data_IF_323153968555
#
_entry.id   IF_323153968555
#
_cell.length_a   1.000
_cell.length_b   1.000
_cell.length_c   1.000
_cell.angle_alpha   90.00
_cell.angle_beta   90.00
_cell.angle_gamma   90.00
#
_symmetry.space_group_name_H-M   'P 1'
#
loop_
_entity.id
_entity.type
_entity.pdbx_description
1 polymer ?
#
# COMPACT_ATOMS: atom_id res chain seq x y z
N UNK A 1 -8.04 -12.44 -19.42
CA UNK A 1 -9.40 -12.06 -19.03
C UNK A 1 -8.95 -11.50 -17.24
N UNK A 2 -10.19 -11.22 -16.68
CA UNK A 2 -9.49 -10.72 -15.49
C UNK A 2 -9.79 -11.89 -14.17
N UNK A 3 -8.56 -12.15 -13.59
CA UNK A 3 -8.21 -13.19 -12.83
C UNK A 3 -8.95 -12.85 -11.75
N UNK A 4 -9.60 -13.03 -10.70
CA UNK A 4 -10.09 -12.78 -9.11
C UNK A 4 -8.88 -12.58 -8.60
N UNK A 5 -8.19 -12.23 -7.67
CA UNK A 5 -7.15 -11.53 -6.50
C UNK A 5 -5.98 -11.48 -7.20
N UNK A 6 -6.59 -10.98 -8.70
CA UNK A 6 -5.85 -9.91 -9.09
C UNK A 6 -5.02 -8.64 -9.16
N UNK A 7 -4.64 -7.91 -8.12
CA UNK A 7 -4.26 -6.60 -7.65
C UNK A 7 -2.98 -6.01 -8.35
N UNK A 8 -3.52 -4.57 -8.65
CA UNK A 8 -3.41 -3.91 -9.62
C UNK A 8 -2.42 -2.92 -8.00
N UNK A 9 -1.53 -2.08 -8.97
CA UNK A 9 -1.10 -0.61 -8.33
C UNK A 9 -1.35 0.28 -8.85
N UNK A 10 -1.65 1.63 -8.52
CA UNK A 10 -1.94 2.26 -9.25
C UNK A 10 -0.79 3.90 -8.72
N UNK A 11 0.03 4.28 -9.70
CA UNK A 11 1.37 5.13 -9.89
C UNK A 11 0.50 6.28 -10.24
N UNK A 12 0.72 7.73 -9.07
CA UNK A 12 0.40 8.65 -10.17
C UNK A 12 1.35 9.76 -10.45
N UNK A 13 1.81 9.98 -11.25
CA UNK A 13 3.02 10.90 -12.20
C UNK A 13 2.43 12.15 -12.75
N UNK A 14 3.32 12.74 -12.76
CA UNK A 14 3.25 14.32 -13.64
C UNK A 14 3.23 15.34 -12.70
N UNK A 15 3.10 16.51 -13.60
CA UNK A 15 2.82 18.05 -12.77
C UNK A 15 1.50 18.43 -12.80
N UNK A 16 1.18 18.67 -14.23
CA UNK A 16 -0.48 19.53 -14.39
C UNK A 16 -1.72 18.59 -14.90
N UNK A 17 -0.93 17.47 -15.52
CA UNK A 17 -2.02 16.38 -15.87
C UNK A 17 -1.60 15.43 -15.53
N UNK A 18 -2.20 14.85 -14.15
CA UNK A 18 -2.01 13.75 -13.71
C UNK A 18 -1.95 12.53 -14.45
N UNK A 19 -0.81 11.87 -14.91
CA UNK A 19 -0.99 10.55 -15.88
C UNK A 19 -1.32 9.73 -14.44
N UNK A 20 -1.96 8.48 -14.58
CA UNK A 20 -2.69 7.41 -13.57
C UNK A 20 -1.76 6.19 -14.32
N UNK A 21 -1.00 5.36 -13.95
CA UNK A 21 -0.46 4.59 -14.67
C UNK A 21 -1.02 2.85 -13.71
N UNK A 22 -1.54 1.98 -14.31
CA UNK A 22 -1.91 1.39 -13.47
C UNK A 22 -0.86 -0.50 -13.92
N UNK A 23 -0.38 -0.72 -12.68
CA UNK A 23 0.29 -2.01 -13.02
C UNK A 23 0.03 -2.96 -12.34
N UNK A 24 0.35 -4.25 -12.80
CA UNK A 24 -0.47 -5.82 -12.44
C UNK A 24 0.56 -6.20 -11.13
N UNK A 25 0.36 -6.45 -9.88
CA UNK A 25 0.90 -6.56 -8.88
C UNK A 25 2.67 -7.18 -9.22
N UNK A 26 2.53 -8.75 -9.84
CA UNK A 26 3.17 -9.35 -10.15
C UNK A 26 4.45 -8.42 -11.21
N UNK A 27 4.38 -6.91 -11.63
CA UNK A 27 5.06 -6.27 -12.55
C UNK A 27 5.92 -5.35 -11.45
N UNK A 28 5.25 -5.00 -10.78
CA UNK A 28 5.46 -3.61 -9.81
C UNK A 28 6.96 -3.55 -9.71
N UNK A 29 7.34 -4.72 -9.02
CA UNK A 29 9.32 -4.59 -8.33
C UNK A 29 9.75 -4.41 -9.30
N UNK A 30 9.58 -4.69 -10.66
CA UNK A 30 10.54 -4.60 -12.10
C UNK A 30 10.11 -3.42 -12.21
N UNK A 31 9.01 -2.81 -12.91
CA UNK A 31 8.80 -1.82 -13.43
C UNK A 31 9.50 -0.55 -11.77
N UNK A 32 9.06 -0.99 -10.64
CA UNK A 32 10.12 0.37 -9.98
C UNK A 32 11.78 0.27 -10.00
N UNK A 33 12.20 -0.70 -10.49
CA UNK A 33 13.61 -0.99 -10.27
C UNK A 33 14.34 -0.62 -11.58
N UNK A 34 13.55 -0.22 -12.98
CA UNK A 34 14.34 -0.68 -14.23
C UNK A 34 13.54 0.46 -15.14
N UNK A 35 12.09 1.43 -14.75
CA UNK A 35 11.46 1.57 -15.81
C UNK A 35 11.00 3.29 -15.17
N UNK A 36 11.29 3.49 -13.70
CA UNK A 36 11.38 4.80 -13.55
C UNK A 36 12.24 4.99 -12.82
N UNK A 37 12.18 6.72 -13.06
CA UNK A 37 13.25 7.46 -12.34
C UNK A 37 13.22 8.06 -11.36
N UNK A 38 13.63 8.19 -10.24
CA UNK A 38 14.25 8.65 -8.48
C UNK A 38 13.50 9.90 -9.01
N UNK A 39 12.74 9.62 -7.70
CA UNK A 39 11.71 11.11 -7.08
C UNK A 39 10.81 11.26 -8.68
N UNK A 40 10.15 10.07 -9.35
CA UNK A 40 9.05 10.65 -10.46
C UNK A 40 7.65 10.49 -10.25
N UNK A 41 7.17 9.73 -8.88
CA UNK A 41 5.97 9.23 -8.62
C UNK A 41 5.76 10.21 -7.82
N UNK A 42 4.48 10.85 -7.35
CA UNK A 42 3.93 11.76 -6.58
C UNK A 42 2.99 11.09 -5.93
N UNK A 43 2.13 10.01 -5.92
CA UNK A 43 1.30 8.43 -4.80
C UNK A 43 1.75 7.60 -5.57
N UNK A 44 1.57 6.90 -4.71
CA UNK A 44 1.54 4.87 -5.15
C UNK A 44 0.37 4.15 -3.90
N UNK A 45 -0.83 3.77 -4.81
CA UNK A 45 -1.67 3.09 -4.28
C UNK A 45 -1.99 1.76 -4.23
N UNK A 46 -1.71 1.02 -2.80
CA UNK A 46 -1.67 -0.32 -2.88
C UNK A 46 -2.75 -1.04 -2.35
N UNK A 47 -3.83 -0.95 -2.78
CA UNK A 47 -5.06 -1.36 -2.24
C UNK A 47 -5.50 -2.81 -2.76
N UNK A 48 -5.82 -3.89 -1.39
CA UNK A 48 -6.02 -5.33 -1.35
C UNK A 48 -4.93 -6.33 -2.50
N UNK A 49 -3.89 -6.23 -1.57
CA UNK A 49 -2.62 -6.73 -2.52
C UNK A 49 -3.03 -8.32 -2.05
N UNK A 50 -2.49 -9.09 -3.09
CA UNK A 50 -2.66 -10.57 -2.49
C UNK A 50 -1.79 -10.92 -0.77
N UNK A 51 -2.72 -11.74 0.18
CA UNK A 51 -2.89 -11.50 0.85
C UNK A 51 -1.83 -12.72 1.35
N UNK A 52 -1.14 -14.06 0.92
CA UNK A 52 -0.82 -14.89 0.66
C UNK A 52 -1.01 -15.50 2.02
N UNK A 53 -2.11 -15.80 2.73
CA UNK A 53 -2.27 -16.16 4.01
C UNK A 53 -1.45 -17.43 4.37
N UNK A 54 -1.09 -18.59 4.39
CA UNK A 54 -0.09 -19.25 4.50
C UNK A 54 1.25 -18.93 4.93
N UNK A 55 1.89 -18.99 5.68
CA UNK A 55 3.02 -18.67 6.20
C UNK A 55 4.15 -19.26 5.60
N UNK A 56 4.16 -19.79 4.55
CA UNK A 56 5.19 -20.87 3.40
C UNK A 56 4.92 -19.59 2.53
N UNK A 57 3.87 -18.88 2.06
CA UNK A 57 4.07 -17.69 0.89
C UNK A 57 4.09 -16.45 1.45
N UNK A 58 4.45 -16.15 2.69
CA UNK A 58 4.45 -14.91 2.94
C UNK A 58 5.61 -14.07 2.24
N UNK A 59 6.68 -14.65 1.84
CA UNK A 59 7.71 -13.75 1.01
C UNK A 59 7.41 -14.04 -0.76
N UNK A 60 5.91 -13.95 -0.48
CA UNK A 60 5.32 -14.11 -2.02
C UNK A 60 4.49 -12.16 -1.99
N UNK A 61 4.24 -11.78 -0.39
CA UNK A 61 3.55 -10.58 -0.45
C UNK A 61 4.44 -9.22 -1.29
N UNK A 62 3.62 -8.77 -1.80
CA UNK A 62 4.08 -7.64 -2.32
C UNK A 62 5.21 -6.96 -1.33
N UNK A 63 4.54 -6.03 -0.18
CA UNK A 63 4.80 -5.06 0.41
C UNK A 63 5.57 -5.77 1.63
N UNK A 64 7.08 -5.61 1.47
CA UNK A 64 8.01 -6.11 2.15
C UNK A 64 9.28 -4.75 2.06
N UNK A 65 10.43 -5.29 2.83
CA UNK A 65 11.10 -4.18 3.05
C UNK A 65 12.04 -4.00 1.42
N UNK A 66 12.32 -4.98 1.13
CA UNK A 66 12.83 -4.79 -0.51
C UNK A 66 11.93 -3.83 -1.17
N UNK A 67 10.66 -4.15 -1.42
CA UNK A 67 9.62 -3.23 -2.20
C UNK A 67 9.57 -1.32 -1.58
N UNK A 68 9.53 -1.59 -0.34
CA UNK A 68 9.77 -0.40 0.42
C UNK A 68 11.01 0.48 -0.34
N UNK A 69 11.95 -0.41 0.12
CA UNK A 69 13.20 0.63 -0.43
C UNK A 69 13.24 1.05 -2.63
N UNK A 70 12.25 0.13 -3.14
CA UNK A 70 11.70 0.68 -4.55
C UNK A 70 10.91 1.77 -4.32
N UNK A 71 9.97 1.71 -3.38
CA UNK A 71 9.36 2.84 -3.54
C UNK A 71 9.66 4.42 -3.16
N UNK A 72 10.51 4.24 -2.24
CA UNK A 72 11.34 5.11 -1.66
C UNK A 72 12.31 5.96 -2.85
N UNK A 73 12.90 4.87 -3.41
CA UNK A 73 13.46 5.78 -4.53
C UNK A 73 12.58 6.48 -5.58
N UNK A 74 11.80 5.91 -5.56
CA UNK A 74 10.33 6.32 -7.04
C UNK A 74 9.64 7.67 -6.41
N UNK A 75 9.61 7.42 -5.31
CA UNK A 75 8.41 8.85 -4.76
C UNK A 75 9.00 9.40 -4.60
N UNK A 76 8.73 11.02 -5.23
CA UNK A 76 8.99 12.44 -4.73
C UNK A 76 9.29 12.49 -3.28
N UNK A 77 10.29 13.52 -3.14
CA UNK A 77 10.11 13.83 -1.34
C UNK A 77 8.58 14.57 -1.10
N UNK A 78 8.15 13.97 0.04
CA UNK A 78 7.02 14.49 0.05
C UNK A 78 5.66 13.77 -0.53
N UNK A 79 6.24 12.55 -1.23
CA UNK A 79 5.44 11.66 -1.91
C UNK A 79 4.60 10.95 -1.05
N UNK A 80 3.24 10.31 -1.03
CA UNK A 80 2.43 9.86 -0.84
C UNK A 80 2.33 7.87 -0.92
N UNK A 81 2.09 7.30 -0.28
CA UNK A 81 1.89 6.30 -0.34
C UNK A 81 0.92 5.46 0.65
N UNK A 82 -0.23 4.99 -0.50
CA UNK A 82 -1.50 4.87 -0.14
C UNK A 82 -1.79 2.97 0.24
N UNK A 83 -1.63 2.80 1.42
CA UNK A 83 -2.13 1.37 1.44
C UNK A 83 -3.16 0.95 1.77
N UNK A 84 -4.24 -0.38 1.45
CA UNK A 84 -5.26 -0.59 2.47
C UNK A 84 -5.31 -2.43 2.38
N UNK A 85 -5.81 -3.03 2.73
CA UNK A 85 -6.02 -4.61 2.81
C UNK A 85 -6.68 -5.03 4.29
N UNK A 86 -7.85 -5.94 3.66
CA UNK A 86 -8.86 -6.18 4.71
C UNK A 86 -8.55 -7.73 5.42
N UNK A 87 -6.68 -7.94 5.17
CA UNK A 87 -6.44 -8.40 6.21
C UNK A 87 -5.74 -8.27 7.48
N UNK A 88 -6.03 -8.22 8.63
CA UNK A 88 -5.55 -7.71 9.70
C UNK A 88 -3.90 -8.01 9.50
N UNK A 89 -3.85 -9.53 9.62
CA UNK A 89 -2.51 -9.74 9.86
C UNK A 89 -1.71 -8.92 8.78
N UNK A 90 -1.90 -9.04 7.97
CA UNK A 90 -1.02 -8.32 6.45
C UNK A 90 -1.03 -6.90 6.85
N UNK A 91 -2.00 -6.30 7.25
CA UNK A 91 -1.75 -5.07 7.72
C UNK A 91 -1.13 -4.60 8.81
N UNK A 92 -0.84 -5.51 9.68
CA UNK A 92 0.14 -5.29 10.98
C UNK A 92 1.60 -5.00 10.32
N UNK A 93 1.74 -6.42 9.10
CA UNK A 93 3.02 -6.16 8.44
C UNK A 93 3.44 -5.32 7.85
N UNK A 94 2.63 -4.46 7.24
CA UNK A 94 2.49 -3.18 6.31
C UNK A 94 2.98 -2.49 7.05
N UNK A 95 2.43 -2.01 7.76
CA UNK A 95 2.90 -0.79 9.20
C UNK A 95 4.21 -1.49 9.65
N UNK A 96 4.93 -2.76 10.02
CA UNK A 96 5.80 -2.85 10.37
C UNK A 96 6.73 -2.47 9.30
N UNK A 97 7.11 -2.92 8.61
CA UNK A 97 7.73 -2.84 7.60
C UNK A 97 8.03 -1.26 7.18
N UNK A 98 6.67 -0.55 7.04
CA UNK A 98 6.76 1.32 6.96
C UNK A 98 7.72 1.88 7.66
N UNK A 99 7.03 1.35 9.24
CA UNK A 99 7.34 1.99 10.79
C UNK A 99 8.70 1.73 10.49
N UNK A 100 9.26 0.77 9.98
CA UNK A 100 10.97 0.55 10.64
C UNK A 100 11.94 1.12 9.19
N UNK A 101 11.38 1.86 8.31
CA UNK A 101 11.30 2.41 7.02
C UNK A 101 12.19 3.50 7.36
N UNK A 102 13.56 3.70 7.15
CA UNK A 102 13.92 5.86 7.57
C UNK A 102 13.37 6.73 6.68
N UNK A 103 12.96 6.13 5.00
CA UNK A 103 12.52 7.10 4.36
C UNK A 103 11.16 7.69 4.73
N UNK A 104 10.36 6.82 5.26
CA UNK A 104 8.94 6.97 5.52
C UNK A 104 8.58 7.98 6.32
N UNK A 105 7.32 8.34 6.80
CA UNK A 105 6.36 8.82 8.10
C UNK A 105 4.97 8.82 8.01
N UNK A 106 4.51 8.00 9.23
CA UNK A 106 3.23 7.73 9.04
C UNK A 106 2.70 8.71 9.13
N UNK A 107 1.59 9.46 8.20
CA UNK A 107 0.73 10.42 8.03
C UNK A 107 -0.04 10.69 9.15
N UNK A 108 -0.61 9.52 9.58
CA UNK A 108 -1.42 9.17 11.16
C UNK A 108 -0.93 8.86 12.33
N UNK A 109 -0.16 9.48 12.30
CA UNK A 109 0.62 8.76 13.94
C UNK A 109 -0.38 8.32 15.23
N UNK A 110 -0.36 7.63 15.51
CA UNK A 110 -1.18 7.36 17.23
C UNK A 110 -2.71 7.51 16.69
N UNK A 111 -3.04 7.35 15.19
CA UNK A 111 -4.30 7.32 15.00
C UNK A 111 -5.53 5.77 15.20
N UNK A 112 -6.56 5.69 15.55
CA UNK A 112 -7.01 4.61 16.05
C UNK A 112 -6.35 3.34 17.27
N UNK A 113 -5.09 4.29 18.45
CA UNK A 113 -4.81 3.49 18.97
C UNK A 113 -5.80 2.82 20.26
N UNK A 114 -5.25 1.14 20.44
CA UNK A 114 -6.23 1.15 21.26
C UNK A 114 -5.41 0.13 22.17
N UNK A 115 -6.31 -0.13 23.15
CA UNK A 115 -5.55 -0.93 24.29
C UNK A 115 -4.28 -2.20 23.87
N UNK A 116 -5.38 -2.76 23.16
CA UNK A 116 -4.50 -4.18 22.14
C UNK A 116 -3.63 -3.61 21.02
N UNK A 117 -3.61 -2.42 20.43
CA UNK A 117 -3.24 -1.84 19.18
C UNK A 117 -2.55 -0.17 19.90
N UNK A 118 -1.29 -0.08 20.84
CA UNK A 118 -1.05 1.36 21.72
C UNK A 118 -0.14 2.27 19.92
N UNK A 119 0.48 1.69 19.14
CA UNK A 119 0.66 2.29 18.42
C UNK A 119 -0.05 2.51 17.36
N UNK A 120 -1.25 2.23 16.72
CA UNK A 120 -1.94 2.62 16.15
C UNK A 120 -1.42 3.03 14.83
N UNK A 121 -2.05 4.65 14.69
CA UNK A 121 -1.64 5.34 13.01
C UNK A 121 -2.07 4.33 11.95
N UNK A 122 -3.16 4.02 12.43
CA UNK A 122 -4.18 3.59 10.71
C UNK A 122 -5.30 5.20 10.13
N UNK A 123 -4.87 5.23 8.67
CA UNK A 123 -5.61 6.20 8.26
C UNK A 123 -6.95 6.21 8.39
N UNK A 124 -7.93 7.09 8.19
CA UNK A 124 -9.41 7.01 7.88
C UNK A 124 -9.35 6.40 6.85
N UNK A 125 -10.89 5.43 5.58
CA UNK A 125 -10.61 5.07 4.74
C UNK A 125 -10.79 6.41 3.69
N UNK A 126 -9.53 6.52 2.85
CA UNK A 126 -9.74 7.85 1.60
C UNK A 126 -10.92 7.64 1.12
N UNK A 127 -11.01 8.57 0.69
CA UNK A 127 -12.32 8.89 -0.04
C UNK A 127 -12.32 8.80 -1.56
N UNK A 128 -10.91 8.89 -1.90
CA UNK A 128 -10.97 8.51 -3.50
C UNK A 128 -10.98 6.82 -3.62
N UNK A 129 -10.89 6.11 -2.50
CA UNK A 129 -10.91 4.60 -2.87
C UNK A 129 -11.95 4.52 -2.73
N UNK A 130 -12.80 3.70 -4.18
CA UNK A 130 -14.22 3.35 -4.72
C UNK A 130 -14.43 2.22 -4.15
N UNK A 131 -15.52 1.74 -3.16
CA UNK A 131 -15.87 1.06 -2.83
C UNK A 131 -16.22 -0.51 -4.09
N UNK A 132 -14.63 -1.60 -3.92
CA UNK A 132 -14.97 -2.47 -4.78
C UNK A 132 -15.70 -3.62 -4.34
N UNK A 133 -16.42 -4.17 -5.75
CA UNK A 133 -16.59 -5.50 -5.05
C UNK A 133 -15.82 -6.44 -3.72
N UNK A 134 -14.58 -6.67 -4.00
CA UNK A 134 -13.95 -7.38 -3.05
C UNK A 134 -13.88 -6.57 -1.30
N UNK A 135 -14.07 -5.44 -1.47
CA UNK A 135 -14.17 -4.16 -0.01
C UNK A 135 -15.31 -5.41 0.53
N UNK A 136 -16.45 -5.00 -0.71
CA UNK A 136 -17.74 -5.11 0.05
C UNK A 136 -18.23 -7.07 0.44
N UNK A 137 -17.30 -7.60 -0.09
CA UNK A 137 -17.53 -9.07 0.17
C UNK A 137 -16.54 -8.86 1.38
N UNK A 138 -16.06 -8.51 1.65
CA UNK A 138 -14.62 -8.29 3.09
C UNK A 138 -15.94 -8.11 4.43
N UNK A 139 -16.46 -6.83 3.67
CA UNK A 139 -17.02 -6.24 4.77
C UNK A 139 -18.52 -7.39 5.61
N UNK A 140 -19.23 -7.79 4.55
CA UNK A 140 -20.41 -8.79 4.34
C UNK A 140 -20.01 -10.38 5.34
N UNK A 141 -18.20 -10.36 4.96
CA UNK A 141 -17.75 -11.56 5.41
C UNK A 141 -17.14 -11.06 7.20
N UNK A 142 -17.40 -9.83 7.51
CA UNK A 142 -17.04 -9.04 8.76
C UNK A 142 -15.73 -8.57 8.59
N UNK A 143 -14.97 -9.09 7.62
CA UNK A 143 -13.72 -8.37 7.72
C UNK A 143 -13.83 -6.62 7.34
N UNK A 144 -12.67 -5.78 7.69
CA UNK A 144 -13.03 -3.78 7.41
C UNK A 144 -11.18 -4.25 6.94
N UNK A 145 -11.40 -3.17 6.00
CA UNK A 145 -10.42 -2.45 5.32
C UNK A 145 -9.81 -1.63 6.71
N UNK A 146 -8.08 -2.03 6.47
CA UNK A 146 -7.25 -1.25 7.06
C UNK A 146 -6.85 -0.17 6.06
N UNK A 147 -6.43 0.85 6.47
CA UNK A 147 -5.95 1.70 5.83
C UNK A 147 -4.35 2.53 6.32
N UNK A 148 -3.70 2.56 5.73
CA UNK A 148 -2.13 3.19 5.94
C UNK A 148 -1.98 4.15 4.94
N UNK A 149 -1.37 5.42 5.16
CA UNK A 149 -0.86 6.44 4.69
C UNK A 149 0.51 6.75 5.16
N UNK A 150 1.44 6.66 4.17
CA UNK A 150 2.70 7.20 4.96
C UNK A 150 3.23 8.12 3.97
N UNK A 151 3.80 9.19 4.20
CA UNK A 151 4.61 9.94 3.24
C UNK A 151 6.31 10.23 3.32
N UNK A 152 7.00 10.01 1.77
CA UNK A 152 8.67 9.90 1.73
C UNK A 152 8.84 11.27 2.28
N UNK A 153 9.95 10.28 3.19
CA UNK A 153 10.73 11.79 4.07
C UNK A 153 11.88 13.00 3.14
#
# INVERSE_FOLDING_TARGET
GYTPGIADLLLKMGNAGVENVRVAQANAPELLDNMLEENSVDELWVFFPDPWHKSRHHKRRLVSPAFADKVARVLKPGGIWRLATDWEEYALVMREVLEAHPDFENVNPGAGATEEDPLGGWAPRWEGRTLTSFERKAQEAGRRAHDLTYRRK
#
